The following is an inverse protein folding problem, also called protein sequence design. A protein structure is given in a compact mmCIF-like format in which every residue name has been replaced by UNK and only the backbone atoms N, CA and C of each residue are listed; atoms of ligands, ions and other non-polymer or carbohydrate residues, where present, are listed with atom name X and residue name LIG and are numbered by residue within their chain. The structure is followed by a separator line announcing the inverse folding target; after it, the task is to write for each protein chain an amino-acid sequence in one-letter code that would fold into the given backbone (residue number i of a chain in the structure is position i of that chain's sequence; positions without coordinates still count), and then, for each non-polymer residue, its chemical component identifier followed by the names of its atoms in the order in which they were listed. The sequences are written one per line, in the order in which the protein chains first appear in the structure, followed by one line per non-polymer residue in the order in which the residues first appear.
data_IF_178042633378
#
_entry.id   IF_178042633378
#
_cell.length_a   1.000
_cell.length_b   1.000
_cell.length_c   1.000
_cell.angle_alpha   90.00
_cell.angle_beta   90.00
_cell.angle_gamma   90.00
#
_symmetry.space_group_name_H-M   'P 1'
#
loop_
_entity.id
_entity.type
_entity.pdbx_description
1 polymer ?
#
# COMPACT_ATOMS: atom_id res chain seq x y z
N UNK A 1 -40.38 7.78 15.97
CA UNK A 1 -40.22 7.66 14.78
C UNK A 1 -38.74 8.87 14.13
N UNK A 2 -39.24 9.91 14.81
CA UNK A 2 -37.73 10.71 14.61
C UNK A 2 -36.56 10.21 15.08
N UNK A 3 -36.67 10.11 16.01
CA UNK A 3 -35.46 9.27 16.51
C UNK A 3 -34.73 8.28 15.91
N UNK A 4 -35.88 7.60 15.92
CA UNK A 4 -35.16 6.01 15.00
C UNK A 4 -34.80 6.10 13.83
N UNK A 5 -35.21 7.31 13.02
CA UNK A 5 -34.69 7.82 11.74
C UNK A 5 -33.15 8.36 12.29
N UNK A 6 -32.72 9.03 12.35
CA UNK A 6 -31.51 10.06 13.12
C UNK A 6 -30.49 8.72 13.85
N UNK A 7 -30.93 7.58 14.73
CA UNK A 7 -30.12 6.93 14.76
C UNK A 7 -29.58 5.63 13.43
N UNK A 8 -30.89 5.65 12.90
CA UNK A 8 -30.35 4.54 11.71
C UNK A 8 -29.61 5.70 10.80
N UNK A 9 -29.78 6.68 10.94
CA UNK A 9 -28.94 7.71 10.06
C UNK A 9 -27.51 7.55 10.52
N UNK A 10 -27.23 7.70 11.45
CA UNK A 10 -25.76 7.68 12.81
C UNK A 10 -25.13 6.63 12.34
N UNK A 11 -26.07 5.27 12.06
CA UNK A 11 -25.56 3.87 12.11
C UNK A 11 -25.46 3.92 10.97
N UNK A 12 -25.66 4.31 9.65
CA UNK A 12 -25.18 4.34 8.13
C UNK A 12 -24.21 5.29 7.98
N UNK A 13 -23.78 6.32 8.63
CA UNK A 13 -22.39 6.97 8.65
C UNK A 13 -21.51 6.08 8.98
N UNK A 14 -21.59 5.99 10.04
CA UNK A 14 -20.58 5.01 11.19
C UNK A 14 -19.92 3.39 9.77
N UNK A 15 -20.80 2.92 9.64
CA UNK A 15 -21.11 1.50 8.78
C UNK A 15 -19.88 2.22 7.55
N UNK A 16 -20.64 3.39 7.22
CA UNK A 16 -19.65 4.03 5.84
C UNK A 16 -18.58 4.46 6.18
N UNK A 17 -18.19 4.82 7.09
CA UNK A 17 -16.63 5.34 7.22
C UNK A 17 -16.03 4.12 7.74
N UNK A 18 -16.53 2.92 8.39
CA UNK A 18 -15.30 1.83 8.80
C UNK A 18 -15.56 0.63 7.30
N UNK A 19 -16.06 0.82 6.46
CA UNK A 19 -16.16 0.55 4.83
C UNK A 19 -15.19 1.34 4.56
N UNK A 20 -14.92 2.47 4.37
CA UNK A 20 -13.93 3.48 3.63
C UNK A 20 -12.93 3.07 4.33
N UNK A 21 -12.73 3.00 5.23
CA UNK A 21 -11.53 2.84 6.10
C UNK A 21 -10.93 1.30 5.46
N UNK A 22 -11.61 0.45 6.05
CA UNK A 22 -11.41 -0.92 5.39
C UNK A 22 -11.26 -1.05 3.76
N UNK A 23 -11.31 -0.39 2.98
CA UNK A 23 -11.07 -0.12 1.68
C UNK A 23 -9.56 0.67 1.64
N UNK A 24 -9.92 1.72 2.24
CA UNK A 24 -8.07 2.13 1.99
C UNK A 24 -7.04 0.79 2.62
N UNK A 25 -7.36 0.10 3.34
CA UNK A 25 -6.36 -0.31 4.19
C UNK A 25 -5.87 -1.64 2.77
N UNK A 26 -6.97 -2.36 2.66
CA UNK A 26 -6.78 -2.77 1.82
C UNK A 26 -6.00 -2.75 -0.16
N UNK A 27 -6.02 -1.33 -0.34
CA UNK A 27 -5.40 -0.88 -1.36
C UNK A 27 -4.07 -0.54 -1.22
N UNK A 28 -3.43 -0.48 0.27
CA UNK A 28 -2.64 -0.15 0.71
C UNK A 28 -1.24 -1.13 1.13
N UNK A 29 -2.02 -2.47 0.76
CA UNK A 29 -1.26 -3.74 1.15
C UNK A 29 -1.70 -4.89 0.19
N UNK A 30 -2.11 -4.76 -0.93
CA UNK A 30 -2.67 -5.22 -1.88
C UNK A 30 -2.75 -4.77 -3.11
N UNK A 31 -2.71 -5.15 -4.60
CA UNK A 31 -2.46 -4.73 -5.58
C UNK A 31 -3.96 -4.25 -5.98
N UNK A 32 -4.39 -3.18 -6.33
CA UNK A 32 -6.14 -2.67 -6.79
C UNK A 32 -6.93 -4.12 -6.85
N UNK A 33 -6.35 -4.34 -8.09
CA UNK A 33 -7.15 -5.89 -8.28
C UNK A 33 -7.27 -6.80 -7.81
N UNK A 34 -6.23 -7.62 -7.26
CA UNK A 34 -6.14 -8.46 -6.25
C UNK A 34 -7.36 -7.95 -4.92
N UNK A 35 -7.18 -6.77 -4.99
CA UNK A 35 -7.99 -6.12 -3.53
C UNK A 35 -9.80 -6.51 -4.08
N UNK A 36 -9.52 -6.06 -5.18
CA UNK A 36 -11.17 -5.75 -5.91
C UNK A 36 -11.28 -7.48 -5.71
N UNK A 37 -10.82 -8.73 -6.46
CA UNK A 37 -11.12 -9.82 -6.22
C UNK A 37 -11.46 -10.27 -5.04
N UNK A 38 -10.58 -9.96 -4.00
CA UNK A 38 -10.82 -10.81 -2.58
C UNK A 38 -12.04 -9.78 -2.43
N UNK A 39 -12.54 -8.41 -2.15
CA UNK A 39 -13.96 -7.91 -2.07
C UNK A 39 -15.21 -8.78 -2.70
N UNK A 40 -15.11 -9.24 -3.99
CA UNK A 40 -15.90 -9.68 -4.92
C UNK A 40 -16.49 -11.47 -4.74
N UNK A 41 -14.89 -11.98 -4.65
CA UNK A 41 -15.26 -13.73 -4.88
C UNK A 41 -14.58 -13.53 -3.36
N UNK A 42 -14.58 -13.32 -2.26
CA UNK A 42 -13.88 -13.69 -0.77
C UNK A 42 -12.54 -14.74 -1.19
N UNK A 43 -12.25 -14.60 -2.28
CA UNK A 43 -10.72 -15.18 -2.98
C UNK A 43 -9.76 -14.66 -4.01
N UNK A 44 -8.48 -14.37 -3.66
CA UNK A 44 -7.63 -14.10 -5.11
C UNK A 44 -7.59 -15.21 -5.66
N UNK A 45 -7.34 -15.01 -7.17
CA UNK A 45 -7.15 -15.75 -8.13
C UNK A 45 -5.49 -16.10 -7.93
N UNK A 46 -5.12 -17.29 -8.32
CA UNK A 46 -3.42 -17.30 -8.49
C UNK A 46 -3.22 -17.11 -9.85
N UNK A 47 -2.33 -16.48 -9.94
CA UNK A 47 -1.76 -15.19 -11.31
C UNK A 47 -0.58 -16.27 -12.00
N UNK A 48 -0.66 -16.24 -12.93
CA UNK A 48 0.61 -17.04 -13.87
C UNK A 48 1.02 -16.21 -14.88
N UNK A 49 1.88 -15.75 -14.96
CA UNK A 49 2.83 -14.76 -15.80
C UNK A 49 3.91 -15.84 -16.73
N UNK A 50 3.68 -15.91 -17.68
CA UNK A 50 4.44 -16.93 -18.42
C UNK A 50 6.00 -15.80 -18.59
N UNK A 51 6.14 -14.80 -19.02
CA UNK A 51 6.85 -13.89 -19.19
C UNK A 51 7.16 -12.53 -18.06
N UNK A 52 7.61 -12.29 -16.85
CA UNK A 52 8.03 -11.11 -15.86
C UNK A 52 9.46 -10.85 -15.92
N UNK A 53 9.32 -9.56 -15.18
CA UNK A 53 10.86 -9.27 -14.67
C UNK A 53 10.49 -8.42 -13.58
N UNK A 54 11.58 -9.05 -12.87
CA UNK A 54 11.50 -8.57 -11.40
C UNK A 54 12.98 -7.59 -11.25
N UNK A 55 12.97 -6.74 -10.87
CA UNK A 55 14.11 -5.62 -10.03
C UNK A 55 14.20 -5.81 -8.58
N UNK A 56 15.21 -6.40 -7.69
CA UNK A 56 15.48 -6.08 -6.67
C UNK A 56 16.81 -5.03 -6.47
N UNK A 57 15.94 -3.71 -5.88
CA UNK A 57 17.32 -2.87 -5.44
C UNK A 57 17.43 -3.21 -3.84
N UNK A 58 18.71 -2.86 -3.35
CA UNK A 58 19.38 -2.84 -2.34
C UNK A 58 20.05 -1.94 -1.64
N UNK A 59 20.08 -0.73 -0.52
CA UNK A 59 21.43 0.31 -0.51
C UNK A 59 22.39 -0.72 0.21
N UNK A 60 23.21 -0.53 -0.79
CA UNK A 60 24.45 -0.97 -0.06
C UNK A 60 25.27 0.06 0.82
N UNK A 61 25.55 -0.78 2.23
CA UNK A 61 26.02 0.20 3.24
C UNK A 61 25.26 1.29 3.91
N UNK A 62 23.77 1.07 3.57
CA UNK A 62 22.88 1.33 4.60
C UNK A 62 22.78 1.29 5.63
N UNK A 63 23.45 0.22 6.73
CA UNK A 63 23.46 0.31 8.30
C UNK A 63 24.14 0.96 8.21
N UNK A 64 25.67 0.98 8.06
CA UNK A 64 26.75 1.82 8.17
C UNK A 64 26.51 3.42 8.85
N UNK A 65 25.76 3.50 7.06
CA UNK A 65 25.34 5.25 7.05
C UNK A 65 24.32 5.90 7.69
N UNK A 66 23.36 5.00 8.72
CA UNK A 66 22.26 4.94 9.67
C UNK A 66 23.04 5.41 10.80
N UNK A 67 24.23 4.56 11.37
CA UNK A 67 25.08 3.96 12.41
C UNK A 67 25.26 6.10 12.81
N UNK A 68 25.90 6.93 11.40
CA UNK A 68 26.59 7.82 11.55
C UNK A 68 25.50 9.39 11.55
N UNK A 69 24.38 9.13 11.08
CA UNK A 69 23.55 10.30 10.46
C UNK A 69 22.52 10.55 11.91
N UNK A 70 22.12 11.66 12.16
CA UNK A 70 20.37 12.29 12.50
C UNK A 70 19.56 11.14 12.29
N UNK A 71 18.83 10.68 12.78
CA UNK A 71 17.52 9.73 12.30
C UNK A 71 16.84 10.77 11.26
N UNK A 72 16.77 12.25 11.29
CA UNK A 72 15.69 13.32 10.67
C UNK A 72 16.83 13.08 9.26
N UNK A 73 17.86 13.07 8.91
CA UNK A 73 18.70 13.26 7.60
C UNK A 73 18.70 12.00 6.99
N UNK A 74 18.73 10.96 7.46
CA UNK A 74 18.36 9.44 6.98
C UNK A 74 16.70 9.65 6.20
N UNK A 75 15.70 9.98 6.91
CA UNK A 75 14.47 9.87 6.54
C UNK A 75 14.55 10.52 5.42
N UNK A 76 15.21 11.78 5.49
CA UNK A 76 15.16 13.00 4.15
C UNK A 76 15.86 12.33 3.23
N UNK A 77 17.26 11.52 3.40
CA UNK A 77 17.73 11.09 2.23
C UNK A 77 16.84 9.76 1.31
N UNK A 78 16.49 9.37 2.34
CA UNK A 78 15.22 8.08 2.08
C UNK A 78 14.35 8.47 1.13
N UNK A 79 13.58 9.35 1.51
CA UNK A 79 12.22 10.50 0.91
C UNK A 79 12.67 10.49 -0.60
N UNK A 80 13.97 10.98 -0.70
CA UNK A 80 14.34 11.89 -2.19
C UNK A 80 14.57 10.27 -2.94
N UNK A 81 14.79 9.45 -2.74
CA UNK A 81 15.43 7.93 -3.08
C UNK A 81 13.83 7.40 -3.64
N UNK A 82 13.26 7.44 -2.66
CA UNK A 82 11.77 6.51 -2.67
C UNK A 82 10.92 7.51 -3.49
N UNK A 83 11.03 9.03 -3.62
CA UNK A 83 10.27 10.21 -4.67
C UNK A 83 10.64 9.63 -6.20
N UNK A 84 11.90 9.77 -6.24
CA UNK A 84 12.62 9.23 -7.76
C UNK A 84 12.45 7.92 -8.37
N UNK A 85 12.33 6.85 -7.20
CA UNK A 85 11.65 5.40 -7.64
C UNK A 85 10.29 5.79 -8.09
N UNK A 86 9.87 6.23 -7.33
CA UNK A 86 8.11 6.53 -7.29
C UNK A 86 7.74 7.30 -8.69
N UNK A 87 8.43 8.35 -8.90
CA UNK A 87 8.60 9.17 -10.97
C UNK A 87 8.51 8.08 -11.43
N UNK A 88 10.02 7.46 -11.76
CA UNK A 88 10.21 5.92 -12.23
C UNK A 88 9.05 5.20 -12.73
N UNK A 89 8.58 4.76 -11.65
CA UNK A 89 7.50 3.66 -11.80
C UNK A 89 6.23 4.08 -12.10
N UNK A 90 5.67 5.64 -11.96
CA UNK A 90 4.89 6.11 -12.79
C UNK A 90 5.28 6.22 -14.16
N UNK A 91 6.34 6.81 -14.41
CA UNK A 91 6.67 7.20 -15.92
C UNK A 91 6.21 5.34 -16.90
N UNK A 92 6.66 4.59 -16.17
CA UNK A 92 7.01 3.43 -16.81
C UNK A 92 5.77 2.50 -16.73
N UNK A 93 5.03 2.38 -15.80
CA UNK A 93 3.69 2.18 -15.51
C UNK A 93 3.82 0.55 -14.84
N UNK A 94 5.47 0.35 -14.21
CA UNK A 94 5.80 -0.60 -13.09
C UNK A 94 4.70 -0.88 -12.39
N UNK A 95 4.54 -1.91 -11.61
CA UNK A 95 4.17 -2.51 -10.95
C UNK A 95 4.66 -2.58 -9.44
N UNK A 96 4.46 -1.59 -8.26
CA UNK A 96 5.22 -1.63 -7.17
C UNK A 96 4.86 -2.53 -6.27
N UNK A 97 5.37 -3.22 -6.07
CA UNK A 97 5.11 -5.03 -5.22
C UNK A 97 6.18 -4.15 -3.46
N UNK A 98 4.88 -4.03 -2.97
CA UNK A 98 5.44 -4.31 -1.61
C UNK A 98 5.21 -5.59 -0.72
N UNK A 99 6.83 -6.13 -0.90
CA UNK A 99 7.60 -7.46 -0.02
C UNK A 99 7.66 -6.43 1.33
N UNK A 100 6.96 -7.01 2.13
CA UNK A 100 6.47 -7.13 3.82
C UNK A 100 7.46 -7.87 3.59
N UNK A 101 8.90 -7.55 3.93
CA UNK A 101 10.07 -8.89 4.31
C UNK A 101 9.81 -9.69 5.69
N UNK A 102 9.47 -10.83 4.76
CA UNK A 102 9.08 -12.14 6.02
C UNK A 102 10.64 -12.70 6.35
N UNK A 103 11.66 -12.15 6.68
CA UNK A 103 12.95 -12.52 7.39
C UNK A 103 12.98 -11.76 8.67
#
# INVERSE_FOLDING_TARGET
MYEQSLELEKQRDLIKQEKEKSEKLLLNILPAEVAEELKTKGQADVRHYELASVLFADIKGFTSAVETMEPADVVRALEVYFNAFDEIIHKYRIEKIKCQRFF
#
